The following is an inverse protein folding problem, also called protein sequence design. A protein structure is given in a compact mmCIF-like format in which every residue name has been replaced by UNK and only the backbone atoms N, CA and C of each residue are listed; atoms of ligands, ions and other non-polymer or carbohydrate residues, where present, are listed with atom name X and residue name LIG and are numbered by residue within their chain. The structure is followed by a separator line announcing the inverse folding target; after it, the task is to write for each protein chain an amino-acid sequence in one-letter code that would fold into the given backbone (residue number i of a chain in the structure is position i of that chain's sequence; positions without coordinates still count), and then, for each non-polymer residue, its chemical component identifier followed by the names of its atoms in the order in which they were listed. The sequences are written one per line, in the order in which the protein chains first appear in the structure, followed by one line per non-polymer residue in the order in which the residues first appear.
data_IF_786517845688
#
_entry.id   IF_786517845688
#
_cell.length_a   1.000
_cell.length_b   1.000
_cell.length_c   1.000
_cell.angle_alpha   90.00
_cell.angle_beta   90.00
_cell.angle_gamma   90.00
#
_symmetry.space_group_name_H-M   'P 1'
#
loop_
_entity.id
_entity.type
_entity.pdbx_description
1 polymer ?
#
# COMPACT_ATOMS: atom_id res chain seq x y z
N UNK A 1 19.16 21.28 9.86
CA UNK A 1 19.32 19.72 10.74
C UNK A 1 17.68 19.34 10.47
N UNK A 2 17.84 17.66 10.45
CA UNK A 2 17.00 16.76 10.55
C UNK A 2 16.21 16.38 11.49
N UNK A 3 15.34 17.68 11.84
CA UNK A 3 14.39 16.96 12.75
C UNK A 3 13.12 16.27 12.72
N UNK A 4 13.19 15.39 12.03
CA UNK A 4 12.23 14.47 11.33
C UNK A 4 12.21 13.56 12.69
N UNK A 5 13.50 13.19 13.18
CA UNK A 5 13.56 12.36 14.88
C UNK A 5 13.73 13.14 15.98
N UNK A 6 13.21 14.26 16.10
CA UNK A 6 12.87 15.12 16.78
C UNK A 6 11.33 15.66 17.04
N UNK A 7 10.64 15.32 16.63
CA UNK A 7 9.21 15.29 16.40
C UNK A 7 8.37 14.29 17.60
N UNK A 8 7.85 14.93 18.39
CA UNK A 8 6.95 13.93 19.50
C UNK A 8 5.57 13.69 18.64
N UNK A 9 5.13 12.17 18.77
CA UNK A 9 4.16 11.58 18.42
C UNK A 9 3.26 12.10 19.67
N UNK A 10 1.36 11.73 19.23
CA UNK A 10 0.62 11.78 20.38
C UNK A 10 0.66 10.37 20.76
N UNK A 11 0.49 9.63 20.42
CA UNK A 11 0.91 7.88 21.03
C UNK A 11 1.79 7.40 20.04
N UNK A 12 2.84 6.39 21.09
CA UNK A 12 3.81 6.28 21.10
C UNK A 12 4.18 4.85 22.04
N UNK A 13 3.21 3.71 21.82
CA UNK A 13 4.28 2.52 22.79
C UNK A 13 5.17 1.47 22.28
N UNK A 14 6.17 1.29 22.74
CA UNK A 14 7.05 0.28 22.23
C UNK A 14 6.83 -0.93 23.59
N UNK A 15 7.46 -2.53 23.02
CA UNK A 15 7.38 -3.48 23.56
C UNK A 15 6.29 -3.34 24.48
N UNK A 16 5.30 -3.07 24.53
CA UNK A 16 3.69 -3.09 25.23
C UNK A 16 3.31 -4.50 24.74
N UNK A 17 2.36 -4.85 26.18
CA UNK A 17 0.78 -6.01 25.56
C UNK A 17 -0.01 -5.84 26.56
N UNK A 18 -1.01 -6.43 25.45
CA UNK A 18 -2.46 -5.77 25.89
C UNK A 18 -2.94 -4.65 25.62
N UNK A 19 -2.54 -4.02 24.79
CA UNK A 19 -2.86 -2.42 24.63
C UNK A 19 -4.60 -2.53 24.15
N UNK A 20 -4.97 -1.67 24.66
CA UNK A 20 -6.61 -0.61 24.18
C UNK A 20 -6.34 0.34 23.70
N UNK A 21 -6.53 0.70 22.69
CA UNK A 21 -6.64 2.59 22.54
C UNK A 21 -8.17 2.75 21.63
N UNK A 22 -9.24 3.30 22.34
CA UNK A 22 -10.44 2.93 21.97
C UNK A 22 -11.09 4.38 22.16
N UNK A 23 -12.61 4.88 21.52
CA UNK A 23 -12.97 5.53 21.81
C UNK A 23 -12.47 7.42 21.13
N UNK A 24 -11.81 7.83 21.41
CA UNK A 24 -10.68 9.01 21.35
C UNK A 24 -10.94 9.40 19.73
N UNK A 25 -10.70 10.86 20.03
CA UNK A 25 -10.48 11.81 18.92
C UNK A 25 -8.97 12.35 18.93
N UNK A 26 -8.48 12.72 17.97
CA UNK A 26 -6.71 12.53 18.17
C UNK A 26 -6.70 13.64 16.78
N UNK A 27 -5.89 14.83 16.89
CA UNK A 27 -5.63 15.57 16.10
C UNK A 27 -4.25 16.70 15.87
N UNK A 28 -3.38 16.74 14.94
CA UNK A 28 -2.49 18.09 14.34
C UNK A 28 -1.59 16.88 15.25
N UNK A 29 -0.69 16.35 15.21
CA UNK A 29 0.32 15.56 15.75
C UNK A 29 1.65 16.25 15.12
N UNK A 30 2.94 16.30 15.70
CA UNK A 30 3.87 17.33 15.30
C UNK A 30 4.54 16.25 14.10
N UNK A 31 4.48 14.90 14.27
CA UNK A 31 4.76 13.57 13.75
C UNK A 31 4.10 12.44 13.30
N UNK A 32 4.25 11.23 13.23
CA UNK A 32 3.24 10.22 13.05
C UNK A 32 2.19 10.26 14.23
N UNK A 33 0.63 10.49 13.86
CA UNK A 33 -0.15 10.53 14.84
C UNK A 33 -0.17 9.16 15.52
N UNK A 34 0.01 8.25 15.81
CA UNK A 34 0.14 6.98 16.68
C UNK A 34 1.12 5.79 16.11
N UNK A 35 2.37 5.46 17.20
CA UNK A 35 3.06 4.66 16.57
C UNK A 35 3.26 3.35 17.56
N UNK A 36 3.31 1.86 16.95
CA UNK A 36 3.14 0.47 17.97
C UNK A 36 4.43 -0.17 17.09
N UNK A 37 5.37 0.17 18.23
CA UNK A 37 6.75 -0.63 18.13
C UNK A 37 6.38 -2.25 18.51
N UNK A 38 6.36 -3.50 18.31
CA UNK A 38 7.03 -4.43 18.86
C UNK A 38 5.96 -4.58 19.58
N UNK A 39 4.66 -4.09 19.83
CA UNK A 39 3.88 -4.55 20.35
C UNK A 39 3.13 -6.12 20.15
N UNK A 40 2.37 -6.60 21.33
CA UNK A 40 1.63 -7.65 20.99
C UNK A 40 0.22 -7.53 21.81
N UNK A 41 -0.65 -8.24 21.28
CA UNK A 41 -2.48 -8.16 21.82
C UNK A 41 -2.75 -6.51 21.69
N UNK A 42 -2.71 -6.11 20.62
CA UNK A 42 -3.07 -4.20 20.49
C UNK A 42 -4.28 -4.72 19.90
N UNK A 43 -5.72 -3.60 20.02
CA UNK A 43 -6.89 -3.20 19.94
C UNK A 43 -6.44 -1.64 19.68
N UNK A 44 -6.73 -1.57 18.46
CA UNK A 44 -7.38 -0.15 18.11
C UNK A 44 -8.85 0.02 17.52
N UNK A 45 -9.99 0.43 18.46
CA UNK A 45 -11.11 0.69 17.86
C UNK A 45 -11.94 2.36 18.06
N UNK A 46 -12.88 2.43 16.77
CA UNK A 46 -13.66 3.77 17.26
C UNK A 46 -13.02 4.55 17.59
N UNK A 47 -11.65 5.00 16.99
CA UNK A 47 -11.36 6.29 16.81
C UNK A 47 -11.30 6.97 16.01
N UNK A 48 -11.02 8.46 16.59
CA UNK A 48 -10.93 9.18 14.73
C UNK A 48 -9.86 10.32 14.68
N UNK A 49 -9.36 10.43 13.73
CA UNK A 49 -7.88 11.06 13.39
C UNK A 49 -8.44 11.99 12.12
N UNK A 50 -7.48 13.48 12.49
CA UNK A 50 -7.57 14.31 11.73
C UNK A 50 -6.22 14.74 11.47
N UNK A 51 -5.32 14.71 10.85
CA UNK A 51 -4.13 14.96 10.55
C UNK A 51 -3.30 15.50 9.42
N UNK A 52 -3.13 17.01 9.15
CA UNK A 52 -2.68 17.47 8.31
C UNK A 52 -1.81 18.78 9.11
N UNK A 53 -1.00 18.36 10.02
CA UNK A 53 -0.44 19.57 10.80
C UNK A 53 1.04 19.67 10.47
N UNK A 54 1.66 18.65 9.75
CA UNK A 54 3.21 18.45 9.10
C UNK A 54 3.23 17.23 8.44
N UNK A 55 4.77 17.41 8.04
CA UNK A 55 4.86 16.20 7.03
C UNK A 55 4.76 14.76 8.12
N UNK A 56 4.75 13.86 7.38
CA UNK A 56 5.00 12.20 8.19
C UNK A 56 3.58 12.42 9.15
N UNK A 57 2.31 12.36 8.53
CA UNK A 57 1.40 12.54 9.85
C UNK A 57 0.16 11.40 9.11
N UNK A 58 1.19 10.08 9.47
CA UNK A 58 0.46 9.11 9.24
C UNK A 58 -0.90 9.10 10.32
N UNK A 59 -2.24 7.94 10.16
CA UNK A 59 -3.36 7.81 11.04
C UNK A 59 -2.74 6.59 11.86
N UNK A 60 -2.26 5.73 11.30
CA UNK A 60 -1.79 4.73 12.24
C UNK A 60 -0.57 3.61 11.37
N UNK A 61 0.54 3.82 12.94
CA UNK A 61 1.87 3.01 12.38
C UNK A 61 1.58 1.80 13.22
N UNK A 62 1.53 0.45 12.83
CA UNK A 62 1.77 -0.55 13.47
C UNK A 62 3.14 -1.25 13.02
N UNK A 63 4.06 -1.24 13.69
CA UNK A 63 5.64 -1.94 13.74
C UNK A 63 6.07 -2.98 14.17
N UNK A 64 6.28 -4.08 13.69
CA UNK A 64 6.92 -5.09 14.39
C UNK A 64 6.06 -5.53 15.17
N UNK A 65 4.49 -5.80 15.24
CA UNK A 65 3.52 -6.08 16.33
C UNK A 65 3.06 -7.13 15.61
N UNK A 66 2.42 -8.07 16.72
CA UNK A 66 1.29 -9.36 16.37
C UNK A 66 -0.01 -9.10 17.57
N UNK A 67 -1.02 -10.03 16.69
CA UNK A 67 -2.00 -10.09 16.96
C UNK A 67 -2.47 -9.01 17.71
N UNK A 68 -3.22 -7.99 16.36
CA UNK A 68 -3.35 -6.45 15.89
C UNK A 68 -4.58 -6.97 15.53
N UNK A 69 -5.71 -6.27 16.50
CA UNK A 69 -7.31 -5.98 15.88
C UNK A 69 -7.28 -4.48 15.86
N UNK A 70 -7.66 -3.76 14.36
CA UNK A 70 -7.99 -2.33 14.07
C UNK A 70 -9.35 -2.13 13.84
N UNK A 71 -10.71 -1.78 14.18
CA UNK A 71 -11.90 -1.57 13.32
C UNK A 71 -12.79 -0.44 13.83
N UNK A 72 -13.38 -0.18 13.04
CA UNK A 72 -14.72 0.93 13.14
C UNK A 72 -13.90 2.67 13.28
N UNK A 73 -12.39 2.81 12.76
CA UNK A 73 -11.86 3.90 12.97
C UNK A 73 -12.14 4.81 11.58
N UNK A 74 -11.98 6.00 11.65
CA UNK A 74 -12.03 7.20 10.53
C UNK A 74 -10.97 8.53 10.62
N UNK A 75 -10.64 8.05 9.49
CA UNK A 75 -8.96 9.20 9.64
C UNK A 75 -9.09 9.88 7.97
N UNK A 76 -8.44 10.76 8.84
CA UNK A 76 -7.98 11.98 7.29
C UNK A 76 -6.37 12.81 8.03
N UNK A 77 -5.55 12.13 6.46
CA UNK A 77 -4.08 12.36 7.27
C UNK A 77 -3.49 12.83 5.85
N UNK A 78 -2.65 13.87 5.34
CA UNK A 78 -1.28 14.59 5.04
C UNK A 78 -0.50 13.15 4.38
N UNK A 79 -0.21 12.20 5.22
CA UNK A 79 0.95 10.95 4.63
C UNK A 79 -0.35 9.70 4.82
N UNK A 80 0.06 8.59 5.15
CA UNK A 80 0.23 7.21 4.82
C UNK A 80 -1.69 6.91 6.04
N UNK A 81 -2.42 6.42 5.72
CA UNK A 81 -3.76 6.37 7.46
C UNK A 81 -3.72 4.83 7.69
N UNK A 82 -3.58 3.64 6.71
CA UNK A 82 -3.48 2.68 7.87
C UNK A 82 -1.82 1.48 7.22
N UNK A 83 -0.85 2.03 7.94
CA UNK A 83 0.14 1.82 8.12
C UNK A 83 1.07 0.51 8.52
N UNK A 84 1.23 -0.55 7.62
CA UNK A 84 2.20 -1.61 8.26
C UNK A 84 3.84 -1.38 8.16
N UNK A 85 4.48 -1.32 8.88
CA UNK A 85 6.07 -1.41 8.95
C UNK A 85 6.43 -2.79 9.94
N UNK A 86 7.95 -3.35 9.19
CA UNK A 86 8.51 -4.27 10.08
C UNK A 86 10.12 -3.73 10.32
N UNK A 87 10.54 -2.67 10.87
CA UNK A 87 11.70 -1.58 10.56
C UNK A 87 12.66 -2.73 11.34
N UNK A 88 12.05 -3.56 11.97
CA UNK A 88 13.25 -4.26 12.91
C UNK A 88 12.94 -5.88 12.68
N UNK A 89 13.78 -7.02 12.90
CA UNK A 89 13.62 -8.53 12.56
C UNK A 89 12.46 -8.97 12.61
N UNK A 90 11.44 -8.15 13.81
CA UNK A 90 10.04 -8.79 14.10
C UNK A 90 8.95 -8.60 13.15
N UNK A 91 8.22 -9.25 12.70
CA UNK A 91 7.13 -9.36 11.43
C UNK A 91 6.30 -8.71 12.31
N UNK A 92 5.11 -7.94 11.23
CA UNK A 92 4.12 -7.62 11.73
C UNK A 92 3.07 -8.77 11.43
N UNK A 93 2.64 -9.20 12.43
CA UNK A 93 1.68 -10.75 12.39
C UNK A 93 0.37 -11.22 13.11
N UNK A 94 -0.46 -11.75 12.14
CA UNK A 94 -1.94 -11.87 12.56
C UNK A 94 -2.70 -10.79 13.05
N UNK A 95 -3.04 -9.81 12.01
CA UNK A 95 -3.79 -8.76 11.82
C UNK A 95 -4.85 -8.42 11.40
N UNK A 96 -5.77 -8.51 11.66
CA UNK A 96 -7.48 -8.01 11.49
C UNK A 96 -7.78 -6.69 11.07
N UNK A 97 -8.20 -5.95 10.19
CA UNK A 97 -8.67 -4.78 10.10
C UNK A 97 -10.39 -4.93 9.68
N UNK A 98 -10.94 -4.05 10.23
CA UNK A 98 -12.57 -3.92 9.23
C UNK A 98 -13.06 -2.31 9.57
N UNK A 99 -13.88 -2.10 9.22
CA UNK A 99 -14.99 -1.12 8.86
C UNK A 99 -14.06 0.20 8.96
N UNK A 100 -12.89 0.48 8.42
CA UNK A 100 -12.25 1.74 8.25
C UNK A 100 -12.73 2.79 7.56
N UNK A 101 -12.72 3.96 7.33
CA UNK A 101 -12.94 5.39 6.48
C UNK A 101 -11.55 6.16 6.72
N UNK A 102 -11.41 5.81 5.62
CA UNK A 102 -9.54 6.45 5.26
C UNK A 102 -9.88 7.50 4.22
N UNK A 103 -9.13 8.65 4.94
CA UNK A 103 -8.81 9.48 3.78
C UNK A 103 -7.07 9.87 3.64
N UNK A 104 -5.87 9.73 2.54
CA UNK A 104 -4.63 9.91 2.63
C UNK A 104 -4.05 10.85 1.57
N UNK A 105 -3.27 11.68 1.49
CA UNK A 105 -2.97 12.73 0.57
C UNK A 105 -1.54 11.29 -0.13
N UNK A 106 -1.21 10.68 0.59
CA UNK A 106 -0.11 9.39 0.27
C UNK A 106 -1.19 7.97 0.16
N UNK A 107 -0.61 7.02 0.91
CA UNK A 107 -1.39 5.67 0.91
C UNK A 107 -2.70 5.47 2.16
N UNK A 108 -3.88 4.96 1.51
CA UNK A 108 -4.74 4.90 2.35
C UNK A 108 -4.44 3.71 3.28
N UNK A 109 -4.09 2.79 2.37
CA UNK A 109 -3.47 1.11 3.24
C UNK A 109 -2.44 0.82 2.63
N UNK A 110 -1.17 0.30 3.54
CA UNK A 110 0.40 0.54 2.82
C UNK A 110 0.87 -0.64 3.81
N UNK A 111 1.01 -2.04 3.49
CA UNK A 111 2.27 -2.69 3.81
C UNK A 111 3.65 -2.17 3.52
N UNK A 112 4.39 -1.74 4.15
CA UNK A 112 5.80 -1.42 3.89
C UNK A 112 5.81 0.48 4.60
N UNK A 113 6.79 0.76 4.21
CA UNK A 113 7.99 0.70 2.79
C UNK A 113 9.08 -0.27 4.04
N UNK A 114 9.36 0.18 5.50
CA UNK A 114 10.30 -0.52 6.49
C UNK A 114 9.50 -1.91 6.51
N UNK A 115 10.38 -2.91 5.86
CA UNK A 115 10.10 -4.67 5.03
C UNK A 115 10.94 -5.26 5.63
N UNK A 116 11.84 -5.14 7.01
CA UNK A 116 12.67 -5.55 7.55
C UNK A 116 12.43 -7.36 7.94
N UNK A 117 11.36 -7.42 8.70
CA UNK A 117 10.51 -8.29 9.77
C UNK A 117 9.96 -9.16 8.50
N UNK A 118 9.27 -8.10 7.92
CA UNK A 118 8.06 -9.02 6.96
C UNK A 118 6.42 -8.84 7.41
N UNK A 119 5.56 -9.51 6.63
CA UNK A 119 4.03 -9.72 7.04
C UNK A 119 3.63 -10.46 6.40
N UNK A 120 2.62 -11.37 8.05
CA UNK A 120 2.40 -12.03 8.05
C UNK A 120 0.84 -12.68 8.22
N UNK A 121 0.03 -13.03 7.46
CA UNK A 121 -1.38 -13.11 8.17
C UNK A 121 -1.47 -11.99 8.34
N UNK A 122 -2.27 -11.15 7.30
CA UNK A 122 -2.95 -9.73 7.55
C UNK A 122 -4.37 -9.81 6.76
N UNK A 123 -5.45 -9.64 7.42
CA UNK A 123 -6.76 -9.76 6.67
C UNK A 123 -7.51 -8.23 6.71
N UNK A 124 -7.47 -7.48 6.28
CA UNK A 124 -8.37 -6.26 5.94
C UNK A 124 -9.44 -6.23 4.80
N UNK A 125 -10.52 -5.82 5.55
CA UNK A 125 -12.23 -5.90 4.74
C UNK A 125 -12.72 -4.63 5.21
N UNK A 126 -14.21 -4.67 4.58
CA UNK A 126 -14.94 -3.72 4.99
C UNK A 126 -14.20 -1.84 4.95
N UNK A 127 -13.54 -1.89 4.25
CA UNK A 127 -12.86 -0.22 3.81
C UNK A 127 -13.27 0.72 3.23
N UNK A 128 -13.49 1.97 3.26
CA UNK A 128 -13.79 2.97 2.08
C UNK A 128 -12.29 3.83 2.41
N UNK A 129 -12.30 3.86 1.27
CA UNK A 129 -11.14 5.34 0.60
C UNK A 129 -11.67 6.67 0.26
N UNK A 130 -11.59 7.74 0.49
CA UNK A 130 -12.01 8.43 -0.16
C UNK A 130 -11.32 9.92 0.09
N UNK A 131 -12.07 11.10 -0.74
CA UNK A 131 -11.49 12.27 -0.85
C UNK A 131 -11.03 12.73 0.25
N UNK A 132 -9.94 13.48 0.72
CA UNK A 132 -9.74 13.97 2.12
C UNK A 132 -10.29 15.48 1.62
N UNK A 133 -11.18 15.97 3.08
CA UNK A 133 -11.61 17.09 3.33
C UNK A 133 -10.78 18.30 3.68
N UNK A 134 -9.47 18.24 3.79
CA UNK A 134 -8.78 18.88 3.36
C UNK A 134 -7.80 18.96 2.25
N UNK A 135 -8.24 20.10 0.99
CA UNK A 135 -7.80 19.98 0.18
C UNK A 135 -6.40 20.48 -0.28
N UNK A 136 -5.53 21.18 0.45
CA UNK A 136 -4.04 21.45 0.19
C UNK A 136 -3.26 20.47 0.73
N UNK A 137 -2.80 19.83 0.26
CA UNK A 137 -1.58 18.49 1.08
C UNK A 137 -0.49 19.40 1.06
N UNK A 138 -0.14 18.95 2.69
CA UNK A 138 1.69 18.92 2.89
C UNK A 138 2.21 18.57 1.96
N UNK A 139 2.33 17.35 1.83
CA UNK A 139 2.67 16.24 1.50
C UNK A 139 1.87 15.15 0.09
N UNK A 140 2.38 14.72 -0.50
CA UNK A 140 1.69 13.93 -1.67
C UNK A 140 0.68 14.44 -3.02
N UNK A 141 -0.38 13.89 -3.12
CA UNK A 141 -1.51 14.19 -3.91
C UNK A 141 -2.75 14.64 -3.38
N UNK A 142 -3.40 15.59 -3.88
CA UNK A 142 -4.94 15.92 -3.32
C UNK A 142 -5.24 14.68 -2.87
N UNK A 143 -5.71 14.17 -4.24
CA UNK A 143 -6.81 13.08 -4.05
C UNK A 143 -5.99 11.43 -3.62
N UNK A 144 -4.68 11.48 -3.11
CA UNK A 144 -4.01 10.44 -2.62
C UNK A 144 -3.37 9.90 -3.74
N UNK A 145 -2.05 9.53 -3.23
CA UNK A 145 -0.85 8.20 -4.50
C UNK A 145 -1.62 7.22 -4.16
N UNK A 146 -2.09 6.20 -3.27
CA UNK A 146 -2.15 5.16 -3.63
C UNK A 146 -3.29 4.70 -2.93
N UNK A 147 -4.46 4.02 -3.43
CA UNK A 147 -5.72 2.73 -2.29
C UNK A 147 -5.15 1.84 -1.76
N UNK A 148 -3.80 1.21 -2.11
CA UNK A 148 -3.19 -0.30 -1.48
C UNK A 148 -2.40 -0.50 -2.02
N UNK A 149 -0.73 -0.13 -0.94
CA UNK A 149 1.02 -0.52 -1.50
C UNK A 149 0.99 -1.44 -0.30
N UNK A 150 1.61 -2.12 -1.45
CA UNK A 150 2.04 -3.73 -0.96
C UNK A 150 3.17 -3.86 -0.98
N UNK A 151 4.24 -3.72 -0.34
CA UNK A 151 5.74 -3.38 -0.42
C UNK A 151 6.80 -4.30 0.69
N UNK A 152 7.79 -5.07 -0.17
CA UNK A 152 8.65 -5.61 0.48
C UNK A 152 10.49 -5.09 -0.38
N UNK A 153 10.71 -4.54 0.15
CA UNK A 153 12.18 -3.75 -0.34
C UNK A 153 13.14 -3.82 1.01
N UNK A 154 12.74 -3.99 1.68
CA UNK A 154 14.45 -3.87 2.95
C UNK A 154 14.39 -6.45 3.04
N UNK A 155 14.73 -6.74 2.63
CA UNK A 155 14.48 -8.07 2.87
C UNK A 155 13.73 -9.07 3.40
N UNK A 156 12.46 -8.68 4.02
CA UNK A 156 11.52 -9.59 4.45
C UNK A 156 10.62 -10.23 3.95
N UNK A 157 10.13 -11.10 4.67
CA UNK A 157 9.42 -12.00 3.51
C UNK A 157 7.61 -11.67 4.04
N UNK A 158 6.73 -11.16 2.95
CA UNK A 158 5.73 -10.87 2.98
C UNK A 158 4.86 -12.42 2.37
N UNK A 159 3.53 -12.87 3.18
CA UNK A 159 2.93 -14.11 2.63
C UNK A 159 1.61 -13.94 3.75
N UNK A 160 0.59 -14.11 3.15
CA UNK A 160 -0.92 -14.35 3.50
C UNK A 160 -1.43 -13.35 3.75
N UNK A 161 -1.62 -12.00 2.72
CA UNK A 161 -1.93 -10.68 2.63
C UNK A 161 -3.47 -11.38 2.30
N UNK A 162 -4.60 -10.90 2.77
CA UNK A 162 -6.19 -10.58 2.27
C UNK A 162 -6.90 -9.55 2.36
N UNK A 163 -7.37 -8.74 1.01
CA UNK A 163 -7.80 -7.48 1.12
C UNK A 163 -9.09 -7.89 0.69
N UNK A 164 -10.54 -7.60 1.17
CA UNK A 164 -11.41 -7.54 0.57
C UNK A 164 -12.33 -6.57 0.81
N UNK A 165 -13.72 -6.20 -0.20
CA UNK A 165 -14.74 -5.29 -0.06
C UNK A 165 -14.40 -3.81 0.50
N UNK A 166 -13.75 -3.60 -0.38
CA UNK A 166 -13.34 -1.92 -0.56
C UNK A 166 -13.52 -1.41 -1.89
N UNK A 167 -14.00 -0.02 -1.11
CA UNK A 167 -14.33 1.29 -2.09
C UNK A 167 -13.67 2.28 -2.24
N UNK A 168 -13.24 2.89 -3.42
CA UNK A 168 -12.44 3.72 -2.95
C UNK A 168 -12.51 4.83 -4.46
N UNK A 169 -12.80 6.35 -3.95
CA UNK A 169 -12.48 7.32 -4.83
C UNK A 169 -11.98 8.63 -4.56
N UNK A 170 -10.83 8.58 -5.68
CA UNK A 170 -9.41 9.90 -5.82
C UNK A 170 -8.83 8.92 -6.45
N UNK A 171 -7.64 7.92 -5.54
CA UNK A 171 -6.45 7.69 -5.87
C UNK A 171 -5.83 7.67 -6.86
N UNK A 172 -4.46 7.76 -7.23
CA UNK A 172 -3.71 8.04 -8.41
C UNK A 172 -3.59 6.68 -8.79
N UNK A 173 -2.80 5.97 -8.41
CA UNK A 173 -2.59 4.23 -8.30
C UNK A 173 -3.99 3.82 -7.10
N UNK A 174 -4.56 2.77 -7.77
CA UNK A 174 -5.93 2.17 -7.25
C UNK A 174 -5.16 1.08 -6.32
N UNK A 175 -3.71 -0.16 -7.22
CA UNK A 175 -3.09 -0.96 -6.25
C UNK A 175 -2.20 -0.97 -6.87
N UNK A 176 -0.97 -0.96 -5.92
CA UNK A 176 0.36 -1.17 -6.24
C UNK A 176 1.07 -2.12 -5.32
N UNK A 177 1.62 -3.47 -5.98
CA UNK A 177 2.41 -4.69 -5.42
C UNK A 177 3.87 -4.30 -6.31
N UNK A 178 5.26 -4.30 -5.06
CA UNK A 178 6.24 -4.25 -5.61
C UNK A 178 6.93 -5.23 -4.31
N UNK A 179 7.70 -6.49 -5.10
CA UNK A 179 9.25 -6.21 -4.43
C UNK A 179 10.26 -5.77 -5.11
N UNK A 180 10.89 -5.44 -4.35
CA UNK A 180 12.45 -4.33 -4.37
C UNK A 180 13.27 -4.59 -3.58
N UNK A 181 14.28 -3.93 -3.40
CA UNK A 181 15.65 -4.15 -2.75
C UNK A 181 16.22 -2.67 -2.84
N UNK A 182 15.72 -2.15 -1.75
CA UNK A 182 16.08 -0.69 -1.20
C UNK A 182 17.27 -1.25 -0.17
N UNK A 183 17.48 -2.42 0.32
CA UNK A 183 18.19 -3.34 1.08
C UNK A 183 18.70 -2.73 2.57
N UNK A 184 17.54 -1.60 2.99
CA UNK A 184 18.15 -0.58 4.58
C UNK A 184 18.43 -1.50 5.45
N UNK A 185 19.40 -1.08 5.96
CA UNK A 185 19.85 -1.54 7.23
C UNK A 185 18.74 -1.36 8.43
N UNK A 186 18.14 -2.22 9.07
CA UNK A 186 17.75 -2.05 10.21
C UNK A 186 18.42 -1.44 11.47
N UNK A 187 19.54 -1.26 11.88
CA UNK A 187 20.39 -0.86 12.47
C UNK A 187 21.79 -0.34 11.84
N UNK A 188 22.42 0.45 12.46
CA UNK A 188 23.69 0.64 11.73
C UNK A 188 24.71 -0.43 11.33
N UNK A 189 25.08 -1.39 12.40
CA UNK A 189 25.30 -2.47 12.74
C UNK A 189 25.17 -3.84 12.27
N UNK A 190 23.79 -3.90 11.35
CA UNK A 190 23.20 -5.00 10.99
C UNK A 190 23.90 -5.44 9.40
N UNK A 191 23.63 -6.50 9.12
CA UNK A 191 24.02 -6.92 7.63
C UNK A 191 23.00 -6.35 6.51
N UNK A 192 24.14 -6.24 5.37
CA UNK A 192 23.34 -5.76 4.55
C UNK A 192 21.93 -6.48 3.47
N UNK A 193 20.92 -6.47 4.13
CA UNK A 193 19.56 -7.37 3.70
C UNK A 193 19.78 -7.92 2.34
N UNK A 194 19.58 -8.91 1.99
CA UNK A 194 19.24 -9.80 0.58
C UNK A 194 18.01 -9.50 0.07
N UNK A 195 17.30 -9.46 -1.41
CA UNK A 195 16.40 -9.35 -2.09
C UNK A 195 15.13 -10.36 -1.05
N UNK A 196 14.18 -9.63 -0.56
CA UNK A 196 12.86 -10.47 0.26
C UNK A 196 12.19 -11.19 -0.55
N UNK A 197 11.32 -11.90 -0.22
CA UNK A 197 9.73 -12.14 -0.56
C UNK A 197 8.39 -12.09 -0.82
N UNK A 198 8.05 -11.54 -2.01
CA UNK A 198 6.29 -11.25 -1.57
C UNK A 198 5.76 -12.59 -1.85
N UNK A 199 4.38 -13.09 -1.78
CA UNK A 199 3.82 -14.36 -2.02
C UNK A 199 2.87 -14.21 -1.60
N UNK A 200 1.51 -15.05 -1.97
CA UNK A 200 0.26 -15.29 -1.36
C UNK A 200 -0.53 -13.68 -1.57
N UNK A 201 -0.60 -12.69 -2.03
CA UNK A 201 -1.53 -11.81 -1.96
C UNK A 201 -3.24 -12.43 -2.64
N UNK A 202 -4.23 -11.84 -2.03
CA UNK A 202 -5.07 -11.84 -2.55
C UNK A 202 -6.10 -11.11 -1.96
N UNK A 203 -6.60 -10.13 -3.39
CA UNK A 203 -7.17 -8.72 -3.27
C UNK A 203 -8.26 -9.22 -4.14
N UNK A 204 -10.02 -8.96 -3.45
CA UNK A 204 -11.11 -9.44 -4.35
C UNK A 204 -12.15 -8.33 -3.66
N UNK A 205 -13.44 -8.03 -4.69
CA UNK A 205 -14.39 -7.14 -4.33
C UNK A 205 -13.93 -5.57 -4.07
N UNK A 206 -13.19 -4.93 -5.03
CA UNK A 206 -12.38 -3.73 -5.19
C UNK A 206 -13.61 -2.96 -6.26
N UNK A 207 -13.94 -1.96 -5.43
CA UNK A 207 -14.52 -0.57 -6.58
C UNK A 207 -13.37 0.47 -6.51
N UNK A 208 -13.20 1.30 -7.50
CA UNK A 208 -12.27 1.95 -7.44
C UNK A 208 -12.70 3.39 -8.53
N UNK A 209 -12.91 4.23 -8.16
CA UNK A 209 -13.59 5.42 -9.05
C UNK A 209 -12.89 6.92 -9.05
N UNK A 210 -12.76 7.06 -10.35
CA UNK A 210 -12.10 8.44 -10.30
C UNK A 210 -10.45 8.97 -9.85
N UNK A 211 -9.86 7.94 -10.82
CA UNK A 211 -8.44 7.47 -10.27
C UNK A 211 -7.92 7.97 -10.88
N UNK A 212 -6.55 7.88 -11.37
CA UNK A 212 -5.44 8.32 -11.94
C UNK A 212 -5.35 8.15 -13.06
N UNK A 213 -4.39 8.45 -13.85
CA UNK A 213 -3.88 8.12 -14.98
C UNK A 213 -2.72 6.94 -15.41
N UNK A 214 -2.22 7.08 -14.20
CA UNK A 214 -0.85 6.14 -13.58
C UNK A 214 -1.30 4.85 -14.07
N UNK A 215 -2.57 4.05 -13.85
CA UNK A 215 -2.80 2.65 -14.01
C UNK A 215 -2.19 1.66 -12.73
N UNK A 216 -2.69 0.42 -12.44
CA UNK A 216 -2.14 -0.37 -11.09
C UNK A 216 -0.57 -0.99 -11.34
N UNK A 217 -0.09 -1.58 -10.73
CA UNK A 217 1.36 -2.64 -10.92
C UNK A 217 1.62 -3.77 -9.90
N UNK A 218 1.94 -4.91 -10.76
CA UNK A 218 2.42 -6.21 -9.96
C UNK A 218 3.76 -6.18 -10.61
N UNK A 219 4.58 -6.03 -9.57
CA UNK A 219 5.74 -6.04 -9.60
C UNK A 219 7.00 -6.85 -9.11
N UNK A 220 7.54 -7.83 -9.60
CA UNK A 220 9.28 -8.18 -8.74
C UNK A 220 10.13 -7.25 -9.65
N UNK A 221 11.56 -7.85 -9.79
CA UNK A 221 12.90 -7.44 -10.07
C UNK A 221 13.27 -8.69 -11.07
N UNK A 222 14.10 -8.28 -11.76
CA UNK A 222 14.93 -9.01 -12.18
C UNK A 222 15.49 -10.11 -11.53
N UNK A 223 15.04 -11.43 -11.88
CA UNK A 223 15.18 -13.02 -11.23
C UNK A 223 14.65 -13.24 -9.41
N UNK A 224 13.69 -12.44 -9.22
CA UNK A 224 12.71 -11.93 -8.08
C UNK A 224 11.58 -12.02 -8.01
N UNK A 225 10.94 -12.56 -8.93
CA UNK A 225 9.49 -12.57 -9.03
C UNK A 225 8.32 -12.05 -8.24
N UNK A 226 7.58 -11.62 -8.00
CA UNK A 226 6.23 -11.51 -6.64
C UNK A 226 5.18 -12.95 -7.40
N UNK A 227 5.17 -13.65 -6.13
CA UNK A 227 4.53 -14.73 -6.58
C UNK A 227 3.27 -14.75 -6.16
N UNK A 228 2.12 -15.81 -6.58
CA UNK A 228 0.83 -16.31 -5.89
C UNK A 228 0.29 -14.95 -5.62
N UNK A 229 -0.41 -14.22 -6.66
CA UNK A 229 -0.90 -12.93 -6.81
C UNK A 229 -2.36 -12.90 -6.95
N UNK A 230 -3.43 -12.81 -7.00
CA UNK A 230 -5.49 -12.72 -7.33
C UNK A 230 -5.52 -12.03 -6.84
N UNK A 231 -6.17 -11.29 -7.75
CA UNK A 231 -6.80 -9.80 -8.22
C UNK A 231 -8.64 -10.12 -8.73
N UNK A 232 -9.32 -10.12 -7.99
CA UNK A 232 -10.79 -10.75 -8.67
C UNK A 232 -11.83 -9.63 -8.40
N UNK A 233 -13.18 -9.89 -9.34
CA UNK A 233 -13.99 -9.20 -8.80
C UNK A 233 -13.86 -7.70 -8.31
N UNK A 234 -13.77 -6.85 -9.54
CA UNK A 234 -13.35 -5.51 -9.47
C UNK A 234 -14.14 -4.87 -10.21
N UNK A 235 -14.27 -3.58 -10.24
CA UNK A 235 -14.87 -3.11 -11.17
C UNK A 235 -13.77 -1.45 -10.89
N UNK A 236 -12.64 -1.21 -11.88
CA UNK A 236 -11.70 0.39 -11.66
C UNK A 236 -12.20 1.30 -12.98
N UNK A 237 -11.81 2.51 -12.34
CA UNK A 237 -11.91 3.33 -13.57
C UNK A 237 -11.27 4.53 -13.05
N UNK A 238 -10.24 4.19 -14.63
CA UNK A 238 -9.18 5.38 -14.67
C UNK A 238 -9.68 6.62 -15.36
N UNK A 239 -9.04 7.76 -15.02
CA UNK A 239 -8.85 9.04 -15.82
C UNK A 239 -8.07 8.64 -17.32
N UNK A 240 -7.41 8.20 -17.69
CA UNK A 240 -7.05 7.88 -19.02
C UNK A 240 -6.22 8.87 -19.87
N UNK A 241 -6.37 9.05 -21.08
CA UNK A 241 -6.14 9.82 -21.93
C UNK A 241 -4.57 9.70 -22.60
N UNK A 242 -4.01 8.64 -22.29
CA UNK A 242 -2.76 8.46 -22.83
C UNK A 242 -2.30 8.06 -24.27
N UNK A 243 -1.56 9.21 -24.73
CA UNK A 243 -1.79 9.02 -26.52
C UNK A 243 -0.61 8.21 -26.98
N UNK A 244 0.59 8.24 -26.51
CA UNK A 244 1.94 7.40 -26.38
C UNK A 244 2.19 6.76 -25.58
N UNK A 245 1.81 5.44 -25.56
CA UNK A 245 2.29 4.45 -24.30
C UNK A 245 3.77 4.04 -24.50
N UNK A 246 4.72 4.27 -23.33
CA UNK A 246 5.66 4.13 -23.05
C UNK A 246 5.77 2.34 -23.35
N UNK A 247 7.03 1.78 -23.86
CA UNK A 247 6.84 0.16 -24.41
C UNK A 247 7.41 -0.67 -22.52
N UNK A 248 7.32 -1.65 -22.65
CA UNK A 248 7.32 -1.93 -20.97
C UNK A 248 9.01 -2.57 -20.95
N UNK A 249 9.64 -2.47 -21.99
CA UNK A 249 11.04 -3.06 -21.71
C UNK A 249 11.76 -1.14 -21.90
N UNK A 250 11.07 -0.11 -21.74
CA UNK A 250 11.88 0.93 -21.66
C UNK A 250 11.19 1.35 -20.13
N UNK A 251 10.14 0.82 -19.15
CA UNK A 251 10.20 1.16 -18.22
C UNK A 251 11.61 0.66 -16.86
N UNK A 252 11.91 1.69 -16.39
CA UNK A 252 13.31 1.61 -15.37
C UNK A 252 13.12 0.23 -14.44
N UNK A 253 13.85 -0.56 -14.11
CA UNK A 253 13.56 -1.53 -12.58
C UNK A 253 13.35 -0.61 -11.62
N UNK A 254 14.74 0.33 -11.29
CA UNK A 254 14.16 1.33 -10.02
C UNK A 254 14.14 0.23 -8.53
N UNK A 255 14.97 -1.10 -8.37
CA UNK A 255 15.53 -1.82 -7.87
C UNK A 255 15.67 -1.37 -6.25
N UNK A 256 16.86 -0.11 -6.41
CA UNK A 256 16.85 0.19 -4.93
C UNK A 256 16.33 1.95 -4.30
N UNK A 257 15.00 2.15 -5.35
CA UNK A 257 14.56 3.50 -5.16
C UNK A 257 13.41 3.06 -3.92
N UNK A 258 13.16 4.19 -3.55
CA UNK A 258 11.54 4.42 -2.79
C UNK A 258 10.59 4.02 -3.30
N UNK A 259 10.02 2.97 -2.92
CA UNK A 259 8.89 1.80 -3.79
C UNK A 259 7.60 2.77 -3.53
N UNK A 260 7.08 4.05 -4.13
CA UNK A 260 5.76 5.11 -4.43
C UNK A 260 5.24 4.50 -5.43
N UNK A 261 4.18 4.31 -5.76
CA UNK A 261 2.92 3.76 -6.42
C UNK A 261 3.77 4.98 -7.96
N UNK A 262 4.10 5.82 -8.34
CA UNK A 262 4.18 6.68 -9.17
C UNK A 262 5.80 6.67 -9.10
N UNK A 263 6.72 5.56 -9.23
CA UNK A 263 7.76 5.38 -9.90
C UNK A 263 8.14 5.73 -10.91
N UNK A 264 7.18 4.58 -11.58
CA UNK A 264 7.55 4.29 -12.75
C UNK A 264 7.11 5.28 -13.72
N UNK A 265 6.47 6.56 -13.23
CA UNK A 265 5.61 7.67 -14.29
C UNK A 265 4.58 6.78 -14.51
N UNK A 266 4.23 6.82 -15.91
CA UNK A 266 3.03 6.42 -16.50
C UNK A 266 3.21 4.96 -17.61
N UNK A 267 2.17 4.26 -16.69
CA UNK A 267 2.91 2.56 -17.04
C UNK A 267 2.32 2.35 -18.30
N UNK A 268 2.89 1.31 -18.98
CA UNK A 268 2.43 1.09 -20.75
C UNK A 268 1.54 0.51 -20.94
N UNK A 269 -0.03 0.36 -19.46
CA UNK A 269 -1.01 -0.58 -19.62
C UNK A 269 -1.96 0.78 -18.62
N UNK A 270 -3.03 0.80 -19.13
CA UNK A 270 -3.84 1.53 -18.61
C UNK A 270 -4.42 1.00 -17.27
N UNK A 271 -4.63 -0.47 -17.10
CA UNK A 271 -5.42 -0.90 -15.78
C UNK A 271 -4.12 -2.08 -15.26
N UNK A 272 -3.69 -2.76 -15.46
CA UNK A 272 -2.50 -3.55 -14.83
C UNK A 272 -1.51 -3.74 -15.54
N UNK A 273 -0.05 -3.32 -15.22
CA UNK A 273 1.24 -3.92 -15.83
C UNK A 273 1.76 -4.35 -15.06
N UNK A 274 2.05 -5.81 -15.14
CA UNK A 274 2.45 -6.53 -14.29
C UNK A 274 3.96 -7.12 -15.32
N UNK A 275 4.93 -7.53 -14.02
CA UNK A 275 6.54 -7.55 -14.55
C UNK A 275 7.29 -8.76 -13.43
N UNK A 276 8.09 -9.35 -14.00
CA UNK A 276 8.65 -10.11 -12.71
C UNK A 276 7.75 -11.02 -12.02
N UNK A 277 6.85 -11.80 -12.49
CA UNK A 277 5.62 -12.04 -11.95
C UNK A 277 5.73 -13.56 -11.83
N UNK A 278 5.09 -14.25 -11.12
CA UNK A 278 4.89 -16.29 -11.13
C UNK A 278 3.59 -16.25 -10.57
N UNK A 279 2.61 -17.44 -11.69
CA UNK A 279 1.74 -17.43 -10.85
C UNK A 279 0.22 -16.44 -10.57
N UNK A 280 0.51 -15.61 -11.35
CA UNK A 280 -0.63 -14.39 -11.39
C UNK A 280 -2.34 -14.54 -11.90
N UNK A 281 -2.70 -14.39 -11.07
CA UNK A 281 -4.59 -14.91 -11.36
C UNK A 281 -5.12 -13.08 -11.52
N UNK A 282 -5.94 -12.73 -12.43
CA UNK A 282 -6.89 -11.78 -12.56
C UNK A 282 -8.26 -12.43 -13.44
N UNK A 283 -9.15 -12.56 -12.35
CA UNK A 283 -10.53 -13.17 -12.40
C UNK A 283 -11.70 -11.67 -12.47
N UNK A 284 -12.82 -11.82 -13.04
CA UNK A 284 -13.92 -10.84 -13.25
C UNK A 284 -13.52 -9.16 -12.96
N UNK A 285 -12.86 -8.65 -13.62
CA UNK A 285 -12.42 -7.26 -13.70
C UNK A 285 -12.97 -6.75 -14.74
N UNK A 286 -13.97 -5.81 -14.53
CA UNK A 286 -14.45 -4.48 -15.15
C UNK A 286 -12.67 -3.33 -15.10
N UNK A 287 -12.34 -2.77 -16.34
CA UNK A 287 -11.77 -1.94 -16.32
C UNK A 287 -11.95 -1.05 -17.33
N UNK A 288 -12.23 0.36 -17.11
CA UNK A 288 -12.50 1.46 -18.02
C UNK A 288 -12.12 2.56 -17.84
N UNK A 289 -11.74 3.87 -18.95
CA UNK A 289 -11.40 5.23 -18.83
C UNK A 289 -11.73 6.44 -19.13
N UNK A 290 -11.88 6.96 -18.70
CA UNK A 290 -13.09 8.44 -19.36
C UNK A 290 -12.45 8.87 -20.34
N UNK A 291 -11.07 9.20 -20.22
CA UNK A 291 -10.49 9.55 -21.70
C UNK A 291 -10.16 8.54 -22.62
N UNK A 292 -10.56 8.69 -23.73
CA UNK A 292 -9.65 7.57 -24.58
C UNK A 292 -8.27 7.49 -24.34
N UNK A 293 -7.46 6.17 -24.04
CA UNK A 293 -6.28 5.88 -24.30
C UNK A 293 -6.10 4.80 -24.90
N UNK A 294 -4.33 4.89 -25.41
CA UNK A 294 -4.03 4.02 -26.47
C UNK A 294 -3.35 2.73 -26.28
N UNK A 295 -3.33 3.03 -24.57
CA UNK A 295 -2.88 1.83 -23.85
C UNK A 295 -3.71 1.20 -23.81
N UNK A 296 -3.39 -0.65 -24.01
CA UNK A 296 -4.22 -1.88 -23.52
C UNK A 296 -4.59 -2.04 -22.11
N UNK A 297 -5.73 -2.61 -21.90
CA UNK A 297 -6.02 -2.88 -20.29
C UNK A 297 -4.56 -3.59 -19.52
N UNK A 298 -4.11 -4.35 -20.21
CA UNK A 298 -3.76 -5.52 -19.38
C UNK A 298 -2.06 -5.71 -20.16
N UNK A 299 -0.66 -5.05 -19.78
CA UNK A 299 0.62 -5.88 -20.32
C UNK A 299 1.27 -6.41 -19.06
N UNK A 300 2.19 -7.21 -19.81
CA UNK A 300 3.32 -8.31 -18.73
C UNK A 300 4.36 -8.26 -19.81
N UNK A 301 5.12 -8.45 -18.93
CA UNK A 301 6.69 -9.00 -18.89
C UNK A 301 7.43 -9.54 -18.08
N UNK A 302 8.17 -10.54 -18.82
CA UNK A 302 8.82 -11.77 -17.59
C UNK A 302 7.61 -12.18 -16.80
N UNK A 303 6.08 -12.54 -17.27
CA UNK A 303 5.98 -13.07 -16.86
C UNK A 303 5.43 -14.88 -16.58
N UNK A 304 5.14 -15.99 -15.79
CA UNK A 304 4.96 -17.10 -15.60
C UNK A 304 3.71 -17.21 -14.84
N UNK A 305 2.66 -18.18 -15.70
CA UNK A 305 1.70 -18.14 -15.34
C UNK A 305 0.75 -17.38 -14.85
N UNK A 306 0.51 -16.55 -15.90
CA UNK A 306 -0.07 -15.30 -15.52
C UNK A 306 -2.00 -16.35 -16.14
N UNK A 307 -2.99 -16.18 -15.13
CA UNK A 307 -4.15 -16.28 -15.75
C UNK A 307 -5.14 -15.30 -16.14
N UNK A 308 -6.30 -15.24 -16.99
CA UNK A 308 -7.33 -13.81 -17.09
C UNK A 308 -8.02 -14.80 -17.50
N UNK A 309 -9.25 -14.17 -17.11
CA UNK A 309 -10.70 -15.00 -16.92
C UNK A 309 -11.79 -14.06 -16.50
N UNK A 310 -12.46 -13.79 -17.69
CA UNK A 310 -13.61 -12.26 -17.61
C UNK A 310 -13.02 -11.17 -17.23
N UNK A 311 -11.76 -10.57 -18.02
CA UNK A 311 -11.02 -9.21 -17.74
C UNK A 311 -11.22 -8.46 -19.15
N UNK A 312 -10.90 -6.99 -19.20
CA UNK A 312 -10.66 -6.76 -20.60
C UNK A 312 -9.55 -6.84 -21.35
N UNK A 313 -9.54 -7.59 -22.41
CA UNK A 313 -8.35 -8.19 -23.61
C UNK A 313 -7.24 -7.13 -23.74
N UNK A 314 -6.11 -7.73 -23.65
CA UNK A 314 -5.33 -6.92 -24.49
C UNK A 314 -5.05 -6.74 -25.63
#
# INVERSE_FOLDING_TARGET
PDRYLDRPYIIRMIDCRNVLVQDINMRNSAMWMQHYLACENLTVSGIKVYNHANQNNDMIDIDGCRNVIISDCYGDTDDDALTFKSTSEHPCENITVTNCVLSSHCNAIKCGTESTGGFKNIAISNCIIKPSAENDPIFGLRNGISGISIEVVDGGVMNGITISNISMDGPEVPIFIRLGNRARKHTPEAEIPTVGQLSNVLITQVIARNTGKTGCSITGIPGHPVRNISLSNMILEFAGGIQEPVRPADVPELEDQYPESTMFGHLPAYAFFIRHAEDISLSDITAITLDPDKRQPVISQDVRGLTITNVPRP
#
